data_IF_760642762522
#
_entry.id   IF_760642762522
#
_cell.length_a   1.000
_cell.length_b   1.000
_cell.length_c   1.000
_cell.angle_alpha   90.00
_cell.angle_beta   90.00
_cell.angle_gamma   90.00
#
_symmetry.space_group_name_H-M   'P 1'
#
loop_
_entity.id
_entity.type
_entity.pdbx_description
1 polymer ?
#
# COMPACT_ATOMS: atom_id res chain seq x y z
N UNK A 1 -4.25 -8.49 -4.75
CA UNK A 1 -3.14 -8.74 -3.46
C UNK A 1 -3.71 -8.27 -2.12
N UNK A 2 -3.36 -9.05 -1.43
CA UNK A 2 -3.99 -8.83 0.11
C UNK A 2 -2.89 -7.30 0.87
N UNK A 3 -2.19 -7.79 0.87
CA UNK A 3 -0.85 -6.40 1.66
C UNK A 3 0.40 -6.47 1.20
N UNK A 4 0.35 -5.60 1.19
CA UNK A 4 1.48 -4.70 0.65
C UNK A 4 3.28 -5.22 1.05
N UNK A 5 2.89 -5.13 2.94
CA UNK A 5 3.86 -5.40 3.63
C UNK A 5 4.39 -6.79 3.53
N UNK A 6 3.66 -7.97 2.74
CA UNK A 6 3.76 -9.05 3.00
C UNK A 6 4.95 -9.36 1.63
N UNK A 7 5.46 -8.40 0.65
CA UNK A 7 5.68 -8.89 -0.84
C UNK A 7 7.37 -8.58 -0.38
N UNK A 8 7.83 -9.23 -0.53
CA UNK A 8 9.67 -8.83 -0.53
C UNK A 8 10.67 -8.87 -1.97
N UNK A 9 11.43 -8.25 -2.18
CA UNK A 9 12.11 -7.96 -3.49
C UNK A 9 13.63 -8.28 -3.27
N UNK A 10 14.10 -9.06 -3.72
CA UNK A 10 15.50 -10.17 -3.61
C UNK A 10 16.45 -8.69 -4.30
N UNK A 11 16.23 -8.35 -4.88
CA UNK A 11 17.10 -6.97 -5.32
C UNK A 11 17.36 -5.81 -4.57
N UNK A 12 16.48 -5.83 -3.34
CA UNK A 12 17.08 -4.87 -2.37
C UNK A 12 17.00 -5.63 -1.33
N UNK A 13 18.58 -5.39 -0.60
CA UNK A 13 18.64 -5.74 0.48
C UNK A 13 18.40 -5.06 1.68
N UNK A 14 16.95 -5.46 1.91
CA UNK A 14 16.54 -4.71 3.26
C UNK A 14 15.98 -5.79 3.81
N UNK A 15 15.19 -5.76 5.17
CA UNK A 15 14.33 -6.46 5.87
C UNK A 15 12.92 -6.15 4.97
N UNK A 16 12.16 -7.16 4.95
CA UNK A 16 10.64 -7.29 4.87
C UNK A 16 9.79 -6.27 5.60
N UNK A 17 8.95 -5.82 4.83
CA UNK A 17 7.84 -4.99 5.48
C UNK A 17 8.54 -3.33 5.80
N UNK A 18 9.84 -2.93 5.20
CA UNK A 18 10.55 -1.89 5.80
C UNK A 18 9.88 -0.78 4.49
N UNK A 19 9.99 0.49 4.84
CA UNK A 19 9.78 0.75 3.59
C UNK A 19 10.14 0.86 2.55
N UNK A 20 11.22 0.68 2.28
CA UNK A 20 12.36 0.52 1.07
C UNK A 20 11.71 -1.01 0.24
N UNK A 21 11.57 -1.47 0.55
CA UNK A 21 11.31 -2.77 0.47
C UNK A 21 9.33 -2.71 -0.14
N UNK A 22 8.63 -2.10 0.80
CA UNK A 22 7.31 -1.90 0.17
C UNK A 22 7.41 -0.43 -1.01
N UNK A 23 8.02 0.36 -0.96
CA UNK A 23 8.24 1.19 -2.15
C UNK A 23 8.67 0.63 -3.49
N UNK A 24 9.81 -0.57 -3.29
CA UNK A 24 10.51 -1.15 -4.25
C UNK A 24 9.44 -1.95 -4.84
N UNK A 25 8.42 -2.62 -4.35
CA UNK A 25 7.62 -4.02 -5.00
C UNK A 25 6.33 -2.91 -5.42
N UNK A 26 6.02 -1.68 -4.72
CA UNK A 26 5.20 -1.00 -5.23
C UNK A 26 5.62 -0.64 -6.66
N UNK A 27 6.79 -0.08 -6.99
CA UNK A 27 7.14 0.50 -8.47
C UNK A 27 7.12 -0.52 -9.06
N UNK A 28 7.51 -1.94 -8.80
CA UNK A 28 7.23 -2.87 -9.97
C UNK A 28 5.64 -2.99 -10.25
N UNK A 29 5.07 -3.60 -9.07
CA UNK A 29 3.59 -3.79 -9.58
C UNK A 29 3.19 -2.59 -10.58
N UNK A 30 4.18 -1.02 -10.45
CA UNK A 30 2.71 0.11 -11.12
C UNK A 30 3.40 -0.20 -12.49
N UNK A 31 5.08 -0.69 -12.62
CA UNK A 31 5.21 -0.29 -13.62
C UNK A 31 4.91 -1.68 -14.62
N UNK A 32 4.53 -2.73 -13.61
CA UNK A 32 3.83 -4.35 -14.39
C UNK A 32 2.38 -3.73 -15.41
N UNK A 33 1.72 -3.36 -14.21
CA UNK A 33 0.19 -2.38 -14.53
C UNK A 33 0.14 -1.48 -15.39
N UNK A 34 0.86 -0.57 -15.61
CA UNK A 34 1.59 0.37 -16.49
C UNK A 34 1.82 -0.05 -18.17
N UNK A 35 3.05 -1.17 -18.34
CA UNK A 35 2.91 -2.32 -19.14
C UNK A 35 2.28 -3.09 -19.56
N UNK A 36 1.15 -3.64 -19.15
CA UNK A 36 0.02 -4.42 -19.51
C UNK A 36 -1.34 -3.77 -19.65
N UNK A 37 -1.12 -2.22 -19.66
CA UNK A 37 -2.21 -1.64 -18.94
C UNK A 37 -3.69 -2.00 -18.68
N UNK A 38 -3.32 -2.69 -17.40
CA UNK A 38 -4.21 -2.85 -16.37
C UNK A 38 -4.33 -2.14 -15.23
N UNK A 39 -5.37 -2.19 -14.64
CA UNK A 39 -6.08 -1.41 -12.85
C UNK A 39 -4.95 -2.58 -12.11
N UNK A 40 -4.35 -2.01 -11.08
CA UNK A 40 -3.86 -2.76 -9.93
C UNK A 40 -4.28 -2.10 -8.45
N UNK A 41 -4.43 -3.11 -7.62
CA UNK A 41 -5.29 -2.18 -6.66
C UNK A 41 -3.74 -2.50 -5.33
N UNK A 42 -3.47 -2.06 -4.67
CA UNK A 42 -2.90 -2.24 -3.55
C UNK A 42 -3.18 -1.95 -2.40
N UNK A 43 -2.86 -2.94 -1.54
CA UNK A 43 -3.70 -2.79 0.06
C UNK A 43 -2.56 -2.88 1.08
N UNK A 44 -2.39 -1.36 1.71
CA UNK A 44 -1.73 -1.52 2.89
C UNK A 44 -2.46 -1.01 4.58
N UNK A 45 -1.77 -1.89 5.18
CA UNK A 45 -2.24 -2.27 6.93
C UNK A 45 -2.08 -0.96 7.34
N UNK A 46 -2.90 -0.72 8.47
CA UNK A 46 -2.13 0.75 9.20
C UNK A 46 -1.77 0.11 10.40
N UNK A 47 -0.84 0.08 11.24
CA UNK A 47 -0.72 -0.05 12.28
C UNK A 47 -0.78 0.72 13.41
N UNK A 48 -1.22 0.13 14.97
CA UNK A 48 -1.83 0.75 15.57
C UNK A 48 -1.21 2.26 16.26
N UNK A 49 -0.02 2.35 16.01
CA UNK A 49 0.63 3.87 16.50
C UNK A 49 0.21 4.80 15.17
N UNK A 50 -0.45 4.34 13.76
CA UNK A 50 -0.40 5.22 13.43
C UNK A 50 0.62 5.55 12.05
N UNK A 51 1.68 5.33 12.77
CA UNK A 51 3.51 4.97 12.15
C UNK A 51 3.17 3.63 10.81
N UNK A 52 1.98 3.71 10.04
CA UNK A 52 2.57 3.14 8.57
C UNK A 52 3.97 4.11 8.42
N UNK A 53 5.01 3.66 8.16
CA UNK A 53 5.86 4.25 7.35
C UNK A 53 5.86 4.43 6.14
N UNK A 54 4.61 4.24 5.30
CA UNK A 54 4.02 4.47 4.45
C UNK A 54 3.09 4.64 3.68
N UNK A 55 1.50 5.08 4.31
CA UNK A 55 1.01 5.93 3.62
C UNK A 55 0.97 7.06 2.29
N UNK A 56 2.34 8.31 3.16
CA UNK A 56 2.72 9.25 2.02
C UNK A 56 3.81 8.94 1.16
N UNK A 57 4.66 7.99 1.24
CA UNK A 57 5.03 7.08 0.06
C UNK A 57 4.39 6.50 -0.69
N UNK A 58 3.94 5.59 -0.94
CA UNK A 58 2.92 5.48 -1.57
C UNK A 58 1.36 6.07 -2.42
N UNK A 59 0.75 6.93 -1.59
CA UNK A 59 0.26 7.91 -1.87
C UNK A 59 0.84 9.03 -3.08
N UNK A 60 2.12 8.98 -2.90
CA UNK A 60 2.64 9.99 -4.10
C UNK A 60 2.90 9.37 -5.34
N UNK A 61 3.11 7.83 -5.48
CA UNK A 61 3.02 6.61 -6.46
C UNK A 61 2.03 6.35 -7.25
N UNK A 62 0.87 6.95 -6.22
CA UNK A 62 -0.38 5.98 -7.24
C UNK A 62 -1.37 6.94 -7.52
N UNK A 63 -2.58 6.38 -8.33
CA UNK A 63 -3.13 7.52 -9.20
C UNK A 63 -4.56 8.09 -8.21
N UNK A 64 -4.60 7.40 -7.13
CA UNK A 64 -5.96 7.10 -6.06
C UNK A 64 -5.56 7.05 -4.96
N UNK A 65 -6.04 6.86 -3.78
CA UNK A 65 -5.51 7.00 -2.47
C UNK A 65 -7.07 6.42 -1.78
N UNK A 66 -7.26 5.37 -0.70
CA UNK A 66 -8.43 4.90 -0.45
C UNK A 66 -8.10 5.01 1.11
N UNK A 67 -8.94 5.73 1.96
CA UNK A 67 -8.89 4.75 3.54
C UNK A 67 -10.30 4.70 3.70
N UNK A 68 -9.92 3.04 4.40
CA UNK A 68 -10.95 2.14 4.85
C UNK A 68 -11.07 2.68 6.26
N UNK A 69 -12.24 2.80 6.73
CA UNK A 69 -11.84 3.72 8.35
C UNK A 69 -13.45 3.05 8.97
N UNK A 70 -14.03 2.91 10.26
CA UNK A 70 -14.91 2.61 11.47
C UNK A 70 -14.05 2.71 12.60
N UNK A 71 -15.66 3.05 13.32
CA UNK A 71 -15.80 3.52 14.77
C UNK A 71 -15.85 1.84 14.82
N UNK A 72 -15.08 0.98 16.03
CA UNK A 72 -15.25 -0.15 16.84
C UNK A 72 -16.44 -0.41 17.23
N UNK A 73 -17.45 0.88 17.61
CA UNK A 73 -18.88 0.61 18.39
C UNK A 73 -19.99 0.40 17.01
N UNK A 74 -19.63 0.97 15.56
CA UNK A 74 -20.58 0.95 14.44
C UNK A 74 -20.13 -0.41 14.06
N UNK A 75 -21.37 -1.34 13.39
CA UNK A 75 -20.97 -2.08 12.00
C UNK A 75 -20.50 -1.35 10.52
N UNK A 76 -20.70 0.05 10.39
CA UNK A 76 -20.36 0.67 9.08
C UNK A 76 -19.28 0.43 9.65
N UNK A 77 -18.67 0.48 7.75
CA UNK A 77 -17.37 1.24 7.66
C UNK A 77 -17.49 2.48 6.51
N UNK A 78 -16.68 3.44 6.52
CA UNK A 78 -16.59 4.85 5.29
C UNK A 78 -15.45 4.35 4.62
N UNK A 79 -15.26 4.49 3.55
CA UNK A 79 -14.05 4.28 2.56
C UNK A 79 -14.35 5.95 1.79
N UNK A 80 -12.88 6.67 2.34
CA UNK A 80 -12.77 8.22 1.85
C UNK A 80 -12.03 7.93 0.58
N UNK A 81 -12.08 9.42 -0.12
CA UNK A 81 -10.95 9.52 -1.15
C UNK A 81 -10.29 10.52 -0.46
N UNK A 82 -8.68 10.68 -0.77
CA UNK A 82 -7.80 11.39 -0.69
C UNK A 82 -7.40 12.52 -1.95
#
# INVERSE_FOLDING_TARGET
>A
MDSIQTLYSPDLPSTSGSISQISECADKIISLAKGFSIPAFIIGHITKSGEIAGPKILEHMVDTVLYFEGDKRSELRILKVE
#
